data_IF_221199206785
#
_entry.id   IF_221199206785
#
_cell.length_a   1.000
_cell.length_b   1.000
_cell.length_c   1.000
_cell.angle_alpha   90.00
_cell.angle_beta   90.00
_cell.angle_gamma   90.00
#
_symmetry.space_group_name_H-M   'P 1'
#
loop_
_entity.id
_entity.type
_entity.pdbx_description
1 polymer ?
#
# COMPACT_ATOMS: atom_id res chain seq x y z
N UNK A 1 24.49 -15.17 -1.06
CA UNK A 1 23.79 -14.39 -0.43
C UNK A 1 22.45 -13.87 -1.73
N UNK A 2 21.90 -14.26 -2.18
CA UNK A 2 20.70 -13.75 -3.24
C UNK A 2 20.07 -12.80 -2.77
N UNK A 3 20.14 -11.47 -3.72
CA UNK A 3 19.53 -10.33 -3.43
C UNK A 3 18.05 -10.89 -3.99
N UNK A 4 16.88 -10.82 -3.41
CA UNK A 4 15.89 -11.21 -3.99
C UNK A 4 15.64 -9.32 -4.10
N UNK A 5 16.16 -9.24 -5.82
CA UNK A 5 15.74 -8.14 -6.68
C UNK A 5 13.98 -8.21 -7.14
N UNK A 6 13.21 -7.43 -6.12
CA UNK A 6 11.78 -7.06 -6.23
C UNK A 6 11.69 -7.07 -7.29
N UNK A 7 11.61 -7.67 -8.67
CA UNK A 7 10.93 -7.35 -10.26
C UNK A 7 10.16 -6.14 -9.82
N UNK A 8 10.05 -4.64 -10.33
CA UNK A 8 9.39 -4.18 -10.40
C UNK A 8 7.65 -4.21 -10.74
N UNK A 9 7.44 -5.19 -11.16
CA UNK A 9 6.25 -5.73 -12.03
C UNK A 9 5.93 -6.95 -11.20
N UNK A 10 6.82 -7.31 -10.29
CA UNK A 10 5.69 -8.97 -9.15
C UNK A 10 4.55 -8.93 -8.56
N UNK A 11 3.77 -8.79 -8.77
CA UNK A 11 2.31 -8.90 -8.42
C UNK A 11 2.36 -9.28 -6.80
N UNK A 12 3.09 -10.36 -6.72
CA UNK A 12 3.04 -10.73 -5.05
C UNK A 12 3.71 -9.52 -4.25
N UNK A 13 4.65 -8.73 -4.45
CA UNK A 13 5.38 -7.77 -4.57
C UNK A 13 4.04 -6.66 -4.15
N UNK A 14 3.71 -6.11 -5.27
CA UNK A 14 2.17 -5.31 -5.09
C UNK A 14 0.90 -5.70 -3.66
N UNK A 15 0.86 -7.20 -3.65
CA UNK A 15 -0.08 -6.97 -2.84
C UNK A 15 0.62 -7.37 -1.24
N UNK A 16 1.77 -7.53 -1.13
CA UNK A 16 2.27 -7.37 -0.16
C UNK A 16 2.51 -5.49 0.17
N UNK A 17 3.03 -4.83 -0.18
CA UNK A 17 3.29 -3.80 -0.05
C UNK A 17 1.77 -2.93 0.16
N UNK A 18 0.99 -3.34 -0.45
CA UNK A 18 -0.42 -2.99 -0.36
C UNK A 18 -0.91 -3.86 1.10
N UNK A 19 -1.07 -4.49 1.46
CA UNK A 19 -1.53 -5.40 3.33
C UNK A 19 -0.55 -4.66 4.00
N UNK A 20 0.48 -4.44 3.77
CA UNK A 20 1.68 -3.60 4.93
C UNK A 20 1.17 -1.87 4.93
N UNK A 21 0.29 -1.42 3.87
CA UNK A 21 -0.18 0.05 3.48
C UNK A 21 -1.33 -0.02 4.78
N UNK A 22 -2.25 -0.89 3.90
CA UNK A 22 -3.38 -1.03 4.86
C UNK A 22 -3.50 -0.88 6.86
N UNK A 23 -2.19 -2.21 6.98
CA UNK A 23 -1.87 -2.16 8.45
C UNK A 23 -1.22 -1.31 8.81
N UNK A 24 -0.44 -0.38 8.12
CA UNK A 24 -0.16 0.98 8.70
C UNK A 24 -1.04 1.93 8.51
N UNK A 25 -2.09 2.07 7.90
CA UNK A 25 -3.10 3.01 7.66
C UNK A 25 -4.04 2.69 9.26
N UNK A 26 -4.52 1.29 9.48
CA UNK A 26 -5.12 1.10 10.89
C UNK A 26 -4.45 1.60 12.21
N UNK A 27 -3.04 1.12 11.88
CA UNK A 27 -2.54 1.22 12.91
C UNK A 27 -2.00 2.85 13.38
N UNK A 28 -2.16 3.50 12.46
CA UNK A 28 -1.96 4.73 12.64
C UNK A 28 -3.18 5.37 12.95
N UNK A 29 -4.48 4.83 12.61
CA UNK A 29 -6.27 5.21 13.34
C UNK A 29 -6.39 5.03 14.62
N UNK A 30 -5.93 3.93 14.82
CA UNK A 30 -5.95 3.16 16.63
C UNK A 30 -4.57 4.78 17.34
N UNK A 31 -3.78 4.75 16.44
CA UNK A 31 -2.55 5.53 17.49
C UNK A 31 -3.30 7.32 17.39
N UNK A 32 -4.23 7.52 16.30
CA UNK A 32 -5.24 8.73 16.87
C UNK A 32 -5.96 9.09 17.95
N UNK A 33 -6.60 7.82 18.68
CA UNK A 33 -7.27 7.85 19.99
C UNK A 33 -6.51 8.45 20.87
N UNK A 34 -4.65 8.97 20.82
CA UNK A 34 -3.74 8.88 22.00
C UNK A 34 -3.03 10.26 21.62
N UNK A 35 -3.35 10.65 20.16
CA UNK A 35 -2.54 12.08 19.74
C UNK A 35 -3.58 12.89 19.60
N UNK A 36 -2.69 14.13 19.68
CA UNK A 36 -3.25 15.51 20.03
C UNK A 36 -3.13 16.27 18.95
N UNK A 37 -3.62 17.88 18.61
CA UNK A 37 -2.83 19.03 18.40
C UNK A 37 -1.79 18.32 16.85
N UNK A 38 -0.80 18.60 16.66
CA UNK A 38 0.18 18.68 15.72
C UNK A 38 0.02 17.22 15.40
N UNK A 39 0.46 16.22 16.52
CA UNK A 39 0.67 15.00 15.77
C UNK A 39 -0.57 14.38 15.36
N UNK A 40 -1.80 13.99 15.79
CA UNK A 40 -3.31 14.10 14.91
C UNK A 40 -3.48 14.47 13.86
N UNK A 41 -3.13 15.81 13.41
CA UNK A 41 -3.33 15.94 12.36
C UNK A 41 -1.95 15.47 11.27
N UNK A 42 -1.07 15.47 11.88
CA UNK A 42 0.10 14.53 10.63
C UNK A 42 -0.01 13.23 10.12
N UNK A 43 -1.00 12.61 11.64
CA UNK A 43 -1.39 11.04 11.30
C UNK A 43 -2.72 11.01 10.48
N UNK A 44 -3.74 12.08 10.13
CA UNK A 44 -4.50 12.54 9.35
C UNK A 44 -4.00 12.58 7.74
N UNK A 45 -2.55 13.37 7.82
CA UNK A 45 -2.27 13.89 6.52
C UNK A 45 -1.74 12.33 6.29
N UNK A 46 -0.68 11.78 6.64
CA UNK A 46 0.08 10.40 6.22
C UNK A 46 -1.03 9.45 5.73
N UNK A 47 -2.12 9.53 6.57
CA UNK A 47 -3.15 8.27 6.30
C UNK A 47 -4.19 8.51 5.08
N UNK A 48 -4.29 9.78 4.58
CA UNK A 48 -4.64 10.18 3.12
C UNK A 48 -3.84 9.71 2.50
N UNK A 49 -2.58 10.10 2.40
CA UNK A 49 -1.54 9.75 1.44
C UNK A 49 -1.03 8.22 1.12
N UNK A 50 -1.62 7.34 2.27
CA UNK A 50 -1.79 5.94 2.35
C UNK A 50 -2.96 4.89 1.32
N UNK A 51 -4.35 6.46 1.84
CA UNK A 51 -5.53 5.91 0.92
C UNK A 51 -5.15 6.01 -0.53
N UNK A 52 -4.45 6.86 -0.99
CA UNK A 52 -4.44 6.93 -2.39
C UNK A 52 -3.26 6.32 -2.82
N UNK A 53 -2.59 5.80 -2.06
CA UNK A 53 -1.00 4.52 -2.46
C UNK A 53 -1.71 3.30 -2.25
N UNK A 54 -2.78 3.06 -1.42
CA UNK A 54 -3.99 1.86 -1.82
C UNK A 54 -4.48 2.00 -2.89
N UNK A 55 -5.05 2.62 -3.55
CA UNK A 55 -5.99 3.00 -4.51
C UNK A 55 -5.21 2.43 -5.91
N UNK A 56 -4.01 3.22 -5.38
CA UNK A 56 -2.75 2.90 -6.64
C UNK A 56 -1.89 1.34 -7.15
N UNK A 57 -1.98 0.89 -5.85
CA UNK A 57 -2.04 -0.26 -5.73
C UNK A 57 -2.82 -1.47 -5.96
N UNK A 58 -4.31 -0.98 -5.68
CA UNK A 58 -5.10 -2.00 -6.13
C UNK A 58 -5.62 -1.99 -7.54
N UNK A 59 -5.03 -0.44 -8.09
CA UNK A 59 -5.20 -0.47 -10.07
C UNK A 59 -4.46 -1.07 -10.12
N UNK A 60 -2.74 -1.12 -9.81
CA UNK A 60 -1.86 -2.08 -10.65
C UNK A 60 -2.35 -3.63 -10.60
N UNK A 61 -2.44 -4.17 -9.06
CA UNK A 61 -2.59 -5.57 -9.24
C UNK A 61 -4.02 -5.67 -10.12
N UNK A 62 -4.81 -5.24 -10.06
CA UNK A 62 -5.73 -5.63 -11.26
C UNK A 62 -5.38 -5.45 -12.96
N UNK A 63 -4.55 -4.10 -12.88
CA UNK A 63 -4.30 -4.62 -14.10
C UNK A 63 -3.25 -5.48 -14.86
N UNK A 64 -2.37 -5.76 -14.09
CA UNK A 64 -1.75 -7.13 -13.65
C UNK A 64 -2.54 -8.29 -14.30
N UNK A 65 -2.85 -8.44 -13.01
CA UNK A 65 -4.12 -9.61 -13.34
C UNK A 65 -4.72 -9.57 -14.55
N UNK A 66 -5.42 -8.80 -14.92
CA UNK A 66 -5.72 -8.72 -16.63
C UNK A 66 -4.82 -8.87 -17.38
N UNK A 67 -3.47 -8.79 -17.41
CA UNK A 67 -2.95 -9.12 -18.47
C UNK A 67 -2.30 -10.06 -18.45
N UNK A 68 -2.08 -10.72 -17.32
CA UNK A 68 -2.23 -12.09 -16.97
C UNK A 68 -3.14 -13.05 -17.74
N UNK A 69 -4.19 -12.55 -17.63
CA UNK A 69 -5.18 -13.55 -17.75
C UNK A 69 -5.62 -13.63 -19.68
N UNK A 70 -5.20 -12.39 -20.27
CA UNK A 70 -5.01 -11.68 -21.57
C UNK A 70 -3.81 -12.47 -22.56
N UNK A 71 -2.75 -13.10 -21.92
CA UNK A 71 -1.82 -13.78 -22.00
C UNK A 71 -0.53 -12.94 -22.58
N UNK A 72 -0.66 -11.00 -21.97
CA UNK A 72 0.53 -10.29 -22.37
C UNK A 72 1.24 -9.99 -21.26
N UNK A 73 1.86 -11.53 -21.19
CA UNK A 73 3.20 -11.61 -20.32
C UNK A 73 3.56 -12.86 -20.26
#
# INVERSE_FOLDING_TARGET
MSRKTSMPNDSDDNVNRLKKTISNAEAAEAAMEFADGKELAAIKEKNARRQESIESLQSEIKEENKSRINGYI
#
